data_IF_967618696971
#
_entry.id   IF_967618696971
#
_cell.length_a   1.000
_cell.length_b   1.000
_cell.length_c   1.000
_cell.angle_alpha   90.00
_cell.angle_beta   90.00
_cell.angle_gamma   90.00
#
_symmetry.space_group_name_H-M   'P 1'
#
loop_
_entity.id
_entity.type
_entity.pdbx_description
1 polymer ?
#
# COMPACT_ATOMS: atom_id res chain seq x y z
N UNK A 1 10.83 4.37 -8.35
CA UNK A 1 9.35 5.22 -8.67
C UNK A 1 9.27 6.47 -9.64
N UNK A 2 7.90 6.33 -9.99
CA UNK A 2 7.90 7.60 -11.04
C UNK A 2 6.76 8.63 -10.40
N UNK A 3 6.47 9.46 -11.03
CA UNK A 3 5.47 10.36 -11.10
C UNK A 3 3.62 10.01 -11.18
N UNK A 4 3.46 10.20 -9.90
CA UNK A 4 1.97 9.84 -10.12
C UNK A 4 0.74 9.75 -11.23
N UNK A 5 0.74 11.12 -11.78
CA UNK A 5 -0.05 11.62 -12.86
C UNK A 5 0.59 10.98 -14.34
N UNK A 6 2.04 10.43 -14.24
CA UNK A 6 2.75 10.52 -15.60
C UNK A 6 3.23 8.82 -15.56
N UNK A 7 2.43 7.90 -14.56
CA UNK A 7 3.03 6.28 -14.42
C UNK A 7 2.64 5.54 -15.69
N UNK A 8 1.33 5.87 -16.23
CA UNK A 8 0.91 5.10 -17.48
C UNK A 8 1.79 5.32 -18.55
N UNK A 9 2.25 6.42 -18.71
CA UNK A 9 3.23 6.73 -20.06
C UNK A 9 4.43 6.01 -19.91
N UNK A 10 4.90 5.13 -18.92
CA UNK A 10 5.85 4.23 -18.35
C UNK A 10 5.45 3.33 -18.52
N UNK A 11 4.34 2.39 -17.90
CA UNK A 11 3.91 1.46 -18.39
C UNK A 11 3.20 1.40 -20.04
N UNK A 12 2.59 1.65 -21.17
CA UNK A 12 2.92 2.28 -22.21
C UNK A 12 4.23 1.95 -22.94
N UNK A 13 5.34 2.62 -22.05
CA UNK A 13 6.42 2.75 -22.92
C UNK A 13 6.97 1.27 -22.59
N UNK A 14 6.61 0.54 -21.70
CA UNK A 14 6.93 -1.29 -21.24
C UNK A 14 6.25 -1.90 -22.10
N UNK A 15 5.28 -1.55 -22.44
CA UNK A 15 4.95 -2.52 -23.80
C UNK A 15 5.02 -2.38 -25.11
N UNK A 16 5.48 -0.87 -25.86
CA UNK A 16 5.79 -0.86 -26.82
C UNK A 16 7.15 -1.19 -26.77
N UNK A 17 8.29 -1.36 -25.44
CA UNK A 17 9.44 -1.63 -26.02
C UNK A 17 9.54 -3.28 -26.19
N UNK A 18 8.78 -4.19 -25.32
CA UNK A 18 9.00 -5.48 -24.99
C UNK A 18 7.82 -6.12 -26.03
N UNK A 19 6.67 -5.36 -26.42
CA UNK A 19 5.76 -6.19 -26.61
C UNK A 19 4.49 -6.60 -25.52
N UNK A 20 3.56 -6.78 -25.89
CA UNK A 20 2.35 -6.98 -24.82
C UNK A 20 2.21 -8.48 -24.54
N UNK A 21 3.05 -9.23 -25.58
CA UNK A 21 2.89 -10.77 -25.46
C UNK A 21 4.08 -11.58 -24.42
N UNK A 22 5.06 -10.33 -24.11
CA UNK A 22 6.33 -10.40 -23.74
C UNK A 22 6.23 -9.65 -21.94
N UNK A 23 5.45 -8.65 -22.02
CA UNK A 23 5.49 -8.17 -20.78
C UNK A 23 3.82 -7.98 -20.20
N UNK A 24 3.64 -8.53 -19.11
CA UNK A 24 2.39 -8.25 -18.49
C UNK A 24 2.28 -7.71 -16.76
N UNK A 25 1.54 -7.12 -16.46
CA UNK A 25 1.27 -6.92 -15.01
C UNK A 25 1.14 -8.45 -14.28
N UNK A 26 1.72 -8.37 -12.64
CA UNK A 26 1.14 -9.26 -11.86
C UNK A 26 -0.20 -9.39 -11.40
N UNK A 27 -0.47 -10.84 -11.05
CA UNK A 27 -1.86 -10.73 -10.19
C UNK A 27 -1.47 -10.54 -8.76
N UNK A 28 -2.77 -10.40 -7.75
CA UNK A 28 -2.26 -10.25 -6.39
C UNK A 28 -3.93 -11.23 -6.05
N UNK A 29 -3.43 -12.01 -4.62
CA UNK A 29 -4.24 -12.88 -4.43
C UNK A 29 -5.04 -11.79 -3.47
N UNK A 30 -6.37 -11.29 -3.81
CA UNK A 30 -7.10 -10.75 -2.75
C UNK A 30 -7.73 -11.89 -1.60
N UNK A 31 -7.81 -11.81 -0.40
CA UNK A 31 -8.26 -12.71 0.88
C UNK A 31 -8.92 -12.31 1.29
N UNK A 32 -9.93 -12.77 1.63
CA UNK A 32 -10.67 -12.50 3.13
C UNK A 32 -10.24 -11.76 3.96
N UNK A 33 -10.56 -10.47 4.63
CA UNK A 33 -10.07 -9.87 5.80
C UNK A 33 -11.42 -9.81 6.55
N UNK A 34 -11.14 -9.52 8.06
CA UNK A 34 -12.54 -9.68 9.08
C UNK A 34 -14.12 -8.65 8.42
N UNK A 35 -13.73 -7.66 7.76
CA UNK A 35 -14.81 -6.45 7.59
C UNK A 35 -15.12 -7.06 6.15
N UNK A 36 -14.24 -8.19 5.25
CA UNK A 36 -14.95 -9.00 3.80
C UNK A 36 -15.92 -10.10 4.40
N UNK A 37 -15.28 -10.73 4.95
CA UNK A 37 -15.55 -11.92 5.62
C UNK A 37 -17.48 -11.63 6.73
N UNK A 38 -16.98 -11.04 7.52
CA UNK A 38 -18.27 -10.87 8.03
C UNK A 38 -19.76 -10.57 7.23
N UNK A 39 -19.01 -9.31 6.25
CA UNK A 39 -20.34 -8.95 5.19
C UNK A 39 -20.37 -9.94 4.45
N UNK A 40 -19.75 -11.18 3.66
CA UNK A 40 -20.05 -11.97 2.77
C UNK A 40 -20.87 -12.99 3.88
N UNK A 41 -20.67 -13.74 5.12
CA UNK A 41 -21.03 -14.58 5.62
C UNK A 41 -22.26 -14.27 6.07
N UNK A 42 -22.65 -12.55 6.65
CA UNK A 42 -23.42 -12.21 7.00
C UNK A 42 -24.82 -12.31 6.17
N UNK A 43 -24.72 -11.28 4.92
CA UNK A 43 -25.47 -11.58 4.05
C UNK A 43 -25.72 -13.11 3.19
N UNK A 44 -24.47 -13.97 3.37
CA UNK A 44 -25.87 -15.36 3.21
C UNK A 44 -26.22 -16.62 3.58
N UNK A 45 -26.30 -15.88 5.31
CA UNK A 45 -26.69 -16.13 6.24
C UNK A 45 -28.26 -15.24 6.46
N UNK A 46 -28.83 -14.23 6.05
CA UNK A 46 -29.63 -13.23 5.69
C UNK A 46 -29.73 -12.40 7.01
N UNK A 47 -28.56 -12.11 7.67
CA UNK A 47 -28.46 -11.25 8.28
C UNK A 47 -28.58 -9.77 7.50
N UNK A 48 -29.77 -8.48 8.63
CA UNK A 48 -29.74 -7.35 8.06
C UNK A 48 -28.89 -6.73 7.85
N UNK A 49 -29.02 -5.57 6.68
CA UNK A 49 -27.49 -4.52 6.51
C UNK A 49 -26.95 -3.91 8.10
N UNK A 50 -28.46 -3.42 8.90
CA UNK A 50 -27.96 -2.92 10.04
C UNK A 50 -27.12 -4.19 10.86
N UNK A 51 -27.67 -5.03 11.21
CA UNK A 51 -26.86 -6.12 11.85
C UNK A 51 -24.99 -6.06 11.58
N UNK A 52 -25.20 -6.27 10.14
CA UNK A 52 -24.28 -5.86 9.33
C UNK A 52 -22.86 -5.47 9.65
N UNK A 53 -23.58 -3.94 9.45
CA UNK A 53 -22.99 -2.60 9.32
C UNK A 53 -22.68 -2.87 11.45
N UNK A 54 -23.27 -3.04 12.39
CA UNK A 54 -23.26 -2.95 13.66
C UNK A 54 -22.03 -4.39 13.96
N UNK A 55 -21.85 -5.25 13.17
CA UNK A 55 -20.84 -6.02 13.06
C UNK A 55 -19.39 -5.68 12.57
N UNK A 56 -19.27 -4.76 11.66
CA UNK A 56 -18.06 -4.62 10.60
C UNK A 56 -17.95 -3.53 11.76
N UNK A 57 -18.33 -2.70 12.54
CA UNK A 57 -18.03 -1.44 13.62
C UNK A 57 -17.10 -1.93 14.35
N UNK A 58 -17.02 -3.47 15.11
CA UNK A 58 -16.32 -4.12 15.87
C UNK A 58 -15.30 -4.98 15.24
N UNK A 59 -15.67 -5.31 13.86
CA UNK A 59 -14.67 -6.59 13.40
C UNK A 59 -13.23 -6.68 13.84
N UNK A 60 -12.69 -5.19 13.80
CA UNK A 60 -11.17 -5.80 14.52
C UNK A 60 -11.16 -6.28 15.94
N UNK A 61 -12.26 -6.58 16.46
CA UNK A 61 -11.61 -7.01 17.72
C UNK A 61 -12.67 -8.69 17.95
N UNK A 62 -13.74 -8.79 17.11
CA UNK A 62 -14.82 -9.79 16.94
C UNK A 62 -14.26 -10.87 16.48
N UNK A 63 -13.19 -10.82 15.73
CA UNK A 63 -12.26 -12.57 15.36
C UNK A 63 -10.84 -11.91 15.41
N UNK A 64 -10.45 -11.39 16.43
CA UNK A 64 -9.05 -12.17 16.89
C UNK A 64 -9.34 -13.39 18.13
N UNK A 65 -8.47 -13.94 18.42
CA UNK A 65 -8.03 -15.44 18.56
C UNK A 65 -9.32 -16.21 19.48
N UNK A 66 -10.34 -15.64 19.89
CA UNK A 66 -11.53 -16.05 20.45
C UNK A 66 -12.82 -14.69 20.16
N UNK A 67 -13.69 -14.94 19.77
CA UNK A 67 -15.63 -14.20 19.46
C UNK A 67 -15.55 -14.13 20.78
N UNK A 68 -15.15 -12.58 20.90
CA UNK A 68 -15.76 -12.30 21.97
C UNK A 68 -17.53 -11.33 21.88
N UNK A 69 -18.26 -12.19 22.78
CA UNK A 69 -19.67 -12.53 22.40
C UNK A 69 -20.33 -11.12 23.65
N UNK A 70 -19.19 -10.74 24.75
CA UNK A 70 -19.86 -9.55 25.08
C UNK A 70 -19.71 -8.41 24.78
N UNK A 71 -18.94 -7.84 23.27
CA UNK A 71 -18.59 -6.95 22.32
C UNK A 71 -20.27 -6.68 21.73
N UNK A 72 -20.80 -8.14 21.95
CA UNK A 72 -22.37 -7.49 20.87
C UNK A 72 -23.17 -7.78 21.66
N UNK A 73 -23.15 -7.83 23.03
CA UNK A 73 -23.95 -6.91 24.09
C UNK A 73 -24.00 -5.86 23.83
N UNK A 74 -22.38 -5.19 23.79
CA UNK A 74 -22.36 -3.57 23.70
C UNK A 74 -23.18 -2.78 22.68
N UNK A 75 -23.09 -2.98 21.48
CA UNK A 75 -23.96 -2.76 20.50
C UNK A 75 -25.44 -3.07 20.11
N UNK A 76 -25.51 -3.68 20.77
CA UNK A 76 -27.36 -4.28 21.42
C UNK A 76 -27.74 -5.57 20.57
N UNK A 77 -26.98 -6.51 20.09
CA UNK A 77 -26.91 -7.12 19.73
C UNK A 77 -27.15 -8.90 20.50
N UNK A 78 -28.06 -9.82 20.44
CA UNK A 78 -28.14 -10.86 21.52
C UNK A 78 -26.99 -11.78 21.08
N UNK A 79 -26.21 -12.30 22.02
CA UNK A 79 -25.23 -12.97 21.86
C UNK A 79 -25.46 -14.41 21.59
N UNK A 80 -26.68 -14.78 22.37
CA UNK A 80 -27.12 -16.39 22.05
C UNK A 80 -27.75 -16.36 20.34
N UNK A 81 -27.94 -15.47 19.53
CA UNK A 81 -28.75 -15.60 18.52
C UNK A 81 -27.97 -16.86 17.74
N UNK A 82 -28.45 -18.13 17.16
CA UNK A 82 -28.12 -18.51 16.96
C UNK A 82 -27.12 -18.34 15.30
N UNK A 83 -27.82 -17.37 14.63
CA UNK A 83 -27.24 -16.86 13.04
C UNK A 83 -26.24 -16.02 13.08
N UNK A 84 -26.39 -15.37 14.14
CA UNK A 84 -24.84 -14.36 14.53
C UNK A 84 -23.87 -15.04 14.97
N UNK A 85 -23.91 -16.36 15.47
CA UNK A 85 -23.34 -16.85 15.92
C UNK A 85 -22.29 -17.86 14.65
N UNK A 86 -23.09 -18.17 14.10
CA UNK A 86 -23.03 -19.31 13.34
C UNK A 86 -22.31 -17.74 12.32
N UNK A 87 -22.69 -16.90 11.90
CA UNK A 87 -22.13 -15.94 11.16
C UNK A 87 -20.62 -15.90 11.66
N UNK A 88 -20.61 -14.95 12.71
CA UNK A 88 -19.09 -15.00 13.36
C UNK A 88 -17.76 -15.91 13.23
N UNK A 89 -18.46 -17.36 13.43
CA UNK A 89 -17.74 -18.43 13.20
C UNK A 89 -17.41 -18.78 11.89
N UNK A 90 -18.10 -18.74 11.03
CA UNK A 90 -17.80 -19.10 9.50
C UNK A 90 -16.96 -17.61 8.70
N UNK A 91 -17.03 -16.65 9.48
CA UNK A 91 -15.86 -15.31 8.71
C UNK A 91 -15.08 -15.92 9.62
N UNK A 92 -15.01 -16.09 10.75
CA UNK A 92 -13.13 -16.88 11.20
C UNK A 92 -12.93 -17.77 10.33
N UNK A 93 -13.55 -18.62 9.94
CA UNK A 93 -13.29 -20.13 9.14
C UNK A 93 -12.13 -18.97 8.10
N UNK A 94 -13.33 -17.78 7.65
CA UNK A 94 -13.17 -17.60 6.32
C UNK A 94 -11.97 -16.71 5.85
N UNK A 95 -11.12 -16.22 7.29
CA UNK A 95 -10.04 -15.37 7.08
C UNK A 95 -9.19 -16.05 6.20
N UNK A 96 -8.03 -15.26 5.71
CA UNK A 96 -7.02 -15.71 4.73
C UNK A 96 -7.47 -16.62 3.34
N UNK A 97 -9.25 -17.23 3.30
CA UNK A 97 -9.10 -18.07 2.24
C UNK A 97 -8.89 -16.59 0.86
N UNK A 98 -8.75 -17.51 -0.39
CA UNK A 98 -8.79 -16.35 -1.48
C UNK A 98 -10.32 -15.54 -2.04
N UNK A 99 -10.19 -14.95 -2.47
CA UNK A 99 -11.73 -13.67 -2.65
C UNK A 99 -11.43 -14.20 -4.27
N UNK A 100 -10.84 -13.23 -4.87
CA UNK A 100 -10.94 -13.02 -6.07
C UNK A 100 -8.78 -12.71 -5.81
N UNK A 101 -8.63 -12.56 -7.63
CA UNK A 101 -7.73 -12.61 -8.45
C UNK A 101 -7.67 -11.04 -8.42
N UNK A 102 -6.85 -9.83 -8.44
CA UNK A 102 -6.97 -8.54 -8.60
C UNK A 102 -5.46 -8.09 -9.25
N UNK A 103 -5.30 -7.09 -10.17
CA UNK A 103 -4.05 -6.91 -10.32
C UNK A 103 -3.30 -5.89 -9.39
N UNK A 104 -1.81 -6.19 -9.64
CA UNK A 104 -0.76 -6.00 -8.88
C UNK A 104 -0.43 -4.33 -9.11
N UNK A 105 -0.50 -3.22 -8.41
CA UNK A 105 -0.56 -1.95 -8.20
C UNK A 105 0.64 -1.33 -9.45
N UNK A 106 1.74 -1.98 -9.01
CA UNK A 106 2.55 -1.74 -9.98
C UNK A 106 3.71 -3.00 -10.58
N UNK A 107 3.70 -4.04 -10.40
CA UNK A 107 4.27 -5.19 -10.73
C UNK A 107 4.30 -5.67 -12.36
N UNK A 108 5.43 -5.79 -12.73
CA UNK A 108 5.59 -6.20 -14.00
C UNK A 108 6.23 -7.20 -14.19
N UNK A 109 6.08 -7.63 -15.00
CA UNK A 109 6.89 -9.52 -15.63
C UNK A 109 7.62 -9.17 -17.12
N UNK A 110 8.80 -9.13 -17.37
CA UNK A 110 9.07 -9.14 -18.62
C UNK A 110 9.72 -10.23 -18.88
N UNK A 111 9.57 -10.89 -19.92
CA UNK A 111 10.02 -12.28 -20.39
C UNK A 111 10.87 -12.21 -21.73
N UNK A 112 12.20 -12.89 -21.75
CA UNK A 112 12.86 -12.97 -23.28
C UNK A 112 11.90 -13.82 -24.68
N UNK A 113 10.82 -14.75 -24.32
CA UNK A 113 9.92 -15.67 -25.05
C UNK A 113 8.32 -15.44 -25.02
N UNK A 114 7.50 -15.46 -25.32
CA UNK A 114 5.84 -15.41 -25.23
C UNK A 114 5.27 -16.11 -23.64
N UNK A 115 4.92 -15.20 -22.56
CA UNK A 115 4.02 -15.27 -21.60
C UNK A 115 3.55 -16.42 -21.21
N UNK A 116 2.86 -16.26 -22.94
CA UNK A 116 1.46 -17.19 -22.74
C UNK A 116 2.13 -18.66 -23.07
N UNK A 117 3.74 -18.88 -22.83
CA UNK A 117 4.29 -20.16 -22.97
C UNK A 117 4.72 -20.77 -21.99
N UNK A 118 4.37 -19.43 -20.73
CA UNK A 118 5.08 -19.90 -19.40
C UNK A 118 3.87 -19.61 -18.18
N UNK A 119 2.84 -18.59 -18.82
CA UNK A 119 1.27 -18.40 -18.23
C UNK A 119 0.25 -17.94 -18.63
N UNK A 120 -1.04 -17.93 -18.23
CA UNK A 120 -2.06 -18.09 -18.24
C UNK A 120 -2.19 -16.08 -18.34
N UNK A 121 -2.24 -15.66 -19.11
CA UNK A 121 -2.95 -14.48 -19.76
C UNK A 121 -4.10 -13.64 -19.85
N UNK A 122 -4.52 -12.92 -19.73
CA UNK A 122 -5.78 -12.33 -19.18
C UNK A 122 -5.91 -10.92 -19.39
N UNK A 123 -6.90 -10.34 -19.91
CA UNK A 123 -7.10 -8.88 -20.19
C UNK A 123 -7.46 -8.14 -19.04
N UNK A 124 -6.67 -6.94 -18.26
CA UNK A 124 -7.04 -6.32 -17.64
C UNK A 124 -8.35 -5.64 -18.09
N UNK A 125 -9.15 -5.54 -16.32
CA UNK A 125 -10.12 -4.50 -16.64
C UNK A 125 -9.92 -3.00 -16.91
N UNK A 126 -8.74 -2.53 -17.03
CA UNK A 126 -8.10 -1.02 -17.81
C UNK A 126 -7.96 -1.57 -19.51
N UNK A 127 -8.17 -1.02 -20.43
CA UNK A 127 -7.71 -1.62 -21.26
C UNK A 127 -6.29 -1.23 -21.89
N UNK A 128 -5.65 -1.41 -22.96
CA UNK A 128 -4.41 -1.71 -23.20
C UNK A 128 -3.44 -2.36 -22.11
N UNK A 129 -3.88 -3.03 -21.09
CA UNK A 129 -3.07 -3.49 -20.52
C UNK A 129 -3.08 -5.41 -20.31
N UNK A 130 -2.09 -6.24 -19.68
CA UNK A 130 -2.18 -7.66 -19.83
C UNK A 130 -2.03 -8.23 -18.14
N UNK A 131 -2.57 -8.37 -17.83
CA UNK A 131 -2.71 -9.26 -16.20
C UNK A 131 -2.23 -10.76 -16.56
N UNK A 132 -0.67 -11.64 -15.90
CA UNK A 132 -0.35 -12.60 -15.75
C UNK A 132 -1.69 -13.59 -14.61
N UNK A 133 -2.00 -14.65 -14.62
CA UNK A 133 -2.64 -15.40 -13.51
C UNK A 133 -1.92 -15.69 -11.82
N UNK A 134 -0.27 -15.14 -11.94
CA UNK A 134 0.31 -15.47 -10.95
C UNK A 134 0.42 -14.45 -9.82
N UNK A 135 0.93 -14.58 -8.47
CA UNK A 135 1.13 -13.34 -7.44
C UNK A 135 2.59 -13.42 -7.30
N UNK A 136 3.42 -12.68 -6.74
CA UNK A 136 4.55 -12.50 -6.42
C UNK A 136 5.04 -13.92 -5.96
N UNK A 137 4.24 -14.90 -5.29
CA UNK A 137 4.66 -16.07 -4.30
C UNK A 137 5.15 -16.81 -5.54
N UNK A 138 4.85 -17.46 -6.59
CA UNK A 138 4.14 -18.11 -7.82
C UNK A 138 5.37 -17.71 -8.43
N UNK A 139 5.47 -16.44 -8.93
CA UNK A 139 6.61 -15.85 -9.82
C UNK A 139 8.18 -15.94 -8.57
N UNK A 140 8.12 -16.08 -7.49
CA UNK A 140 9.20 -16.48 -6.80
C UNK A 140 9.88 -18.03 -7.00
N UNK A 141 8.94 -18.82 -6.72
CA UNK A 141 9.18 -20.28 -7.33
C UNK A 141 9.49 -20.69 -8.48
N UNK A 142 9.20 -19.79 -9.61
CA UNK A 142 9.64 -20.11 -10.79
C UNK A 142 10.76 -19.44 -11.41
N UNK A 143 11.57 -18.43 -10.60
CA UNK A 143 12.42 -17.73 -10.80
C UNK A 143 12.57 -16.39 -11.67
N UNK A 144 10.79 -16.10 -11.72
CA UNK A 144 10.83 -15.25 -12.59
C UNK A 144 10.78 -13.84 -12.08
N UNK A 145 11.71 -12.66 -12.87
CA UNK A 145 11.62 -11.33 -11.86
C UNK A 145 10.46 -10.22 -12.07
N UNK A 146 10.00 -10.13 -10.51
CA UNK A 146 9.02 -9.09 -10.81
C UNK A 146 9.80 -7.47 -11.03
N UNK A 147 9.23 -6.72 -11.72
CA UNK A 147 9.69 -5.11 -11.59
C UNK A 147 8.78 -4.67 -11.01
N UNK A 148 8.76 -3.66 -10.71
CA UNK A 148 8.13 -2.47 -9.86
C UNK A 148 7.73 -1.25 -10.39
N UNK A 149 6.69 -1.07 -11.26
CA UNK A 149 6.14 0.61 -11.90
C UNK A 149 5.54 1.25 -10.55
N UNK A 150 6.07 1.40 -9.52
CA UNK A 150 5.43 2.16 -9.05
C UNK A 150 5.74 3.80 -8.94
N UNK A 151 4.68 4.65 -8.64
CA UNK A 151 4.30 5.73 -8.45
C UNK A 151 4.46 6.79 -6.88
N UNK A 152 5.16 7.85 -6.63
CA UNK A 152 5.31 8.51 -5.69
C UNK A 152 4.43 9.49 -5.79
N UNK A 153 3.42 10.24 -5.59
CA UNK A 153 2.65 11.41 -5.13
C UNK A 153 3.50 12.63 -5.30
N UNK A 154 4.24 12.81 -4.51
CA UNK A 154 5.35 13.79 -4.02
C UNK A 154 6.16 14.34 -4.82
N UNK A 155 6.68 13.54 -6.21
CA UNK A 155 7.30 13.98 -7.07
C UNK A 155 6.51 14.97 -8.07
N UNK A 156 4.66 14.37 -8.02
CA UNK A 156 3.73 15.38 -8.90
C UNK A 156 3.88 16.16 -8.08
N UNK A 157 3.64 16.64 -6.91
CA UNK A 157 3.60 17.62 -5.78
C UNK A 157 4.92 18.72 -6.35
N UNK A 158 6.80 17.91 -6.44
CA UNK A 158 7.48 18.73 -6.54
C UNK A 158 7.41 19.34 -8.25
N UNK A 159 6.76 18.26 -9.63
CA UNK A 159 6.68 19.20 -10.56
C UNK A 159 6.11 20.20 -10.58
N UNK A 160 4.69 20.01 -9.99
CA UNK A 160 3.87 21.29 -9.97
C UNK A 160 4.51 22.61 -8.82
N UNK A 161 5.37 22.16 -8.28
CA UNK A 161 6.07 23.13 -7.39
C UNK A 161 7.01 24.24 -8.36
N UNK A 162 7.63 23.39 -9.07
CA UNK A 162 8.38 23.78 -10.14
C UNK A 162 7.57 24.69 -11.04
N UNK A 163 6.51 23.96 -11.60
CA UNK A 163 5.53 24.94 -12.53
C UNK A 163 5.28 26.02 -12.11
N UNK A 164 5.11 26.11 -10.98
CA UNK A 164 4.66 27.44 -9.98
C UNK A 164 5.43 28.71 -9.97
N UNK A 165 6.89 28.07 -9.79
CA UNK A 165 8.18 28.88 -9.36
C UNK A 165 8.63 29.06 -10.65
N UNK A 166 8.73 28.82 -11.78
CA UNK A 166 8.24 29.24 -13.23
C UNK A 166 7.43 30.40 -13.77
N UNK A 167 6.22 29.60 -13.35
CA UNK A 167 5.52 30.95 -13.49
C UNK A 167 4.97 32.10 -13.23
N UNK A 168 5.71 32.33 -11.82
CA UNK A 168 5.40 33.12 -10.88
C UNK A 168 6.34 34.11 -10.88
N UNK A 169 7.69 33.17 -10.57
CA UNK A 169 9.05 33.87 -10.35
C UNK A 169 10.24 33.70 -11.41
N UNK A 170 9.91 32.88 -12.59
CA UNK A 170 10.27 33.00 -13.87
C UNK A 170 12.17 32.09 -13.25
N UNK A 171 11.85 31.25 -12.25
CA UNK A 171 12.47 30.34 -12.17
C UNK A 171 12.46 29.04 -12.50
N UNK A 172 13.14 28.64 -13.50
CA UNK A 172 13.68 27.33 -13.75
C UNK A 172 14.46 26.02 -13.27
N UNK A 173 13.38 25.30 -12.68
CA UNK A 173 14.48 24.32 -11.88
C UNK A 173 13.99 23.07 -11.95
N UNK A 174 14.79 21.77 -12.11
CA UNK A 174 14.47 20.48 -12.42
C UNK A 174 15.28 19.75 -10.93
N UNK A 175 14.83 18.56 -10.60
CA UNK A 175 15.51 17.71 -9.59
C UNK A 175 17.17 17.64 -9.72
N UNK A 176 17.73 18.08 -10.74
CA UNK A 176 19.55 17.70 -11.22
C UNK A 176 20.02 19.56 -10.79
N UNK A 177 19.02 20.64 -10.75
CA UNK A 177 19.25 22.28 -10.69
C UNK A 177 19.02 22.33 -9.22
N UNK A 178 18.06 21.85 -8.45
CA UNK A 178 18.02 22.06 -7.08
C UNK A 178 19.39 22.62 -6.26
N UNK A 179 19.50 23.45 -5.61
CA UNK A 179 20.86 24.03 -4.42
C UNK A 179 20.70 22.51 -3.83
N UNK A 180 21.99 22.35 -3.90
CA UNK A 180 22.23 21.25 -2.35
C UNK A 180 22.88 21.46 -1.08
N UNK A 181 22.29 21.08 -0.35
CA UNK A 181 23.39 21.34 1.03
C UNK A 181 22.90 22.72 2.18
N UNK A 182 21.51 23.23 1.63
CA UNK A 182 21.16 24.70 2.01
C UNK A 182 21.32 24.35 3.65
N UNK A 183 21.62 25.29 4.13
CA UNK A 183 21.71 25.18 5.55
C UNK A 183 20.55 25.24 6.49
N UNK A 184 20.19 26.39 5.80
CA UNK A 184 18.85 27.25 6.23
C UNK A 184 17.66 25.82 6.05
N UNK A 185 17.51 24.86 5.42
CA UNK A 185 17.17 24.01 5.47
C UNK A 185 17.26 22.53 6.79
N UNK A 186 18.72 22.43 6.99
CA UNK A 186 18.96 21.86 7.72
C UNK A 186 18.71 22.15 9.57
N UNK A 187 18.37 23.93 9.59
CA UNK A 187 18.45 24.25 10.65
C UNK A 187 16.78 24.48 11.28
N UNK A 188 15.51 24.47 10.09
CA UNK A 188 14.13 24.30 9.75
C UNK A 188 14.68 22.54 10.38
N UNK A 189 14.68 22.02 9.99
CA UNK A 189 14.90 20.56 10.21
C UNK A 189 15.49 20.21 11.86
N UNK A 190 16.56 20.46 12.72
CA UNK A 190 16.92 20.88 13.20
C UNK A 190 15.59 21.30 14.59
N UNK A 191 14.85 22.04 14.23
CA UNK A 191 13.86 22.55 14.89
C UNK A 191 12.86 21.67 14.71
N UNK A 192 12.75 20.62 13.82
CA UNK A 192 11.67 19.75 13.94
C UNK A 192 10.54 20.31 13.29
N UNK A 193 10.58 21.36 12.32
CA UNK A 193 9.78 22.03 11.63
C UNK A 193 9.60 21.19 10.15
N UNK A 194 9.66 20.18 10.09
CA UNK A 194 9.16 19.52 9.32
C UNK A 194 7.76 18.21 8.98
N UNK A 195 6.97 19.45 9.11
CA UNK A 195 5.30 18.98 8.69
C UNK A 195 5.02 19.51 7.01
N UNK A 196 5.09 18.23 6.37
CA UNK A 196 4.68 18.20 5.31
C UNK A 196 5.92 18.36 4.42
N UNK A 197 7.24 18.01 5.28
CA UNK A 197 8.12 17.43 4.65
C UNK A 197 8.64 15.86 4.27
N UNK A 198 8.72 15.59 2.72
CA UNK A 198 8.10 14.38 2.62
C UNK A 198 9.33 13.01 3.49
N UNK A 199 8.93 11.80 4.02
CA UNK A 199 9.92 11.08 5.19
C UNK A 199 10.45 11.64 6.27
N UNK A 200 10.01 12.82 6.15
CA UNK A 200 10.90 13.34 7.86
C UNK A 200 9.64 13.79 8.75
N UNK A 201 8.13 14.14 8.53
CA UNK A 201 7.17 14.23 8.81
C UNK A 201 6.30 12.95 10.34
N UNK A 202 6.81 12.10 10.48
CA UNK A 202 6.32 11.31 11.44
C UNK A 202 7.11 11.55 13.11
N UNK A 203 5.72 11.59 13.57
CA UNK A 203 6.03 11.65 15.10
C UNK A 203 7.24 11.26 15.71
N UNK A 204 7.51 10.10 15.26
CA UNK A 204 9.41 9.48 15.84
C UNK A 204 10.75 10.60 15.13
N UNK A 205 10.20 10.93 13.56
CA UNK A 205 11.34 11.83 13.09
C UNK A 205 10.93 12.89 13.77
N UNK A 206 10.08 13.66 13.69
CA UNK A 206 10.01 14.77 14.42
C UNK A 206 10.96 14.73 16.14
N UNK A 207 10.57 14.05 16.70
CA UNK A 207 11.30 14.01 17.96
C UNK A 207 12.77 13.65 17.92
N UNK A 208 13.25 12.70 16.74
CA UNK A 208 14.53 12.14 17.02
C UNK A 208 15.09 13.92 15.97
N UNK A 209 15.00 14.31 14.81
CA UNK A 209 15.39 15.57 14.51
C UNK A 209 16.18 16.77 15.54
N UNK A 210 15.68 17.17 16.37
CA UNK A 210 16.17 18.23 17.32
C UNK A 210 17.74 17.54 18.29
N UNK A 211 17.58 16.06 18.23
CA UNK A 211 18.54 15.59 19.12
C UNK A 211 19.60 15.24 18.42
N UNK A 212 19.31 14.53 17.19
CA UNK A 212 20.19 14.03 15.42
C UNK A 212 20.64 15.67 15.34
N UNK A 213 20.47 16.50 15.25
CA UNK A 213 20.89 18.05 14.67
C UNK A 213 21.66 17.66 13.54
N UNK A 214 20.76 16.97 11.85
CA UNK A 214 20.91 16.97 10.66
C UNK A 214 21.84 18.14 10.32
N UNK A 215 22.91 18.06 9.65
CA UNK A 215 23.73 19.26 8.79
C UNK A 215 24.50 18.87 7.20
N UNK A 216 23.52 17.16 7.26
CA UNK A 216 23.94 17.15 5.61
C UNK A 216 23.15 16.16 5.28
N UNK A 217 22.93 16.01 3.64
CA UNK A 217 22.15 14.89 3.74
C UNK A 217 22.32 13.26 3.68
N UNK A 218 23.54 12.75 4.20
CA UNK A 218 23.71 11.97 5.13
C UNK A 218 23.08 11.70 5.98
N UNK A 219 23.09 12.42 6.98
CA UNK A 219 22.61 12.66 8.20
C UNK A 219 21.03 12.09 7.72
N UNK A 220 20.56 12.83 7.59
CA UNK A 220 19.00 12.16 6.82
C UNK A 220 18.96 10.91 6.42
N UNK A 221 19.91 10.53 6.02
CA UNK A 221 19.84 8.96 5.30
C UNK A 221 19.79 8.28 6.87
N UNK A 222 20.49 8.48 7.35
CA UNK A 222 20.74 7.64 8.72
C UNK A 222 19.27 7.90 9.35
N UNK A 223 18.89 9.21 9.59
CA UNK A 223 17.32 8.88 10.31
C UNK A 223 16.31 8.80 10.14
N UNK A 224 16.13 8.64 8.53
CA UNK A 224 15.09 7.93 7.76
C UNK A 224 15.92 6.02 8.54
N UNK A 225 16.52 5.67 7.91
CA UNK A 225 17.43 4.44 8.37
C UNK A 225 16.74 3.57 9.61
N UNK A 226 17.19 4.53 10.45
CA UNK A 226 16.71 4.21 11.80
C UNK A 226 15.30 4.47 12.87
N UNK A 227 14.81 5.36 11.90
CA UNK A 227 12.76 5.14 12.29
C UNK A 227 12.37 5.00 12.06
N UNK A 228 12.89 4.17 10.61
CA UNK A 228 12.34 2.96 9.79
C UNK A 228 12.32 1.84 11.07
N UNK A 229 13.52 1.17 11.32
CA UNK A 229 14.01 0.42 12.29
C UNK A 229 13.38 0.42 13.48
N UNK A 230 12.90 1.43 14.12
CA UNK A 230 12.08 1.75 15.00
C UNK A 230 10.66 1.47 15.39
N UNK A 231 9.90 1.51 14.49
CA UNK A 231 9.06 0.85 13.38
C UNK A 231 8.49 -0.67 14.01
N UNK A 232 9.49 -1.15 13.29
CA UNK A 232 9.91 -2.57 13.52
C UNK A 232 10.40 -3.33 15.08
N UNK A 233 10.82 -2.11 15.70
CA UNK A 233 11.27 -2.69 17.01
C UNK A 233 10.64 -2.42 17.74
N UNK A 234 9.24 -2.22 18.13
CA UNK A 234 8.30 -2.39 19.44
C UNK A 234 8.10 -3.94 19.65
N UNK A 235 9.15 -3.90 20.17
CA UNK A 235 9.19 -5.16 21.50
C UNK A 235 7.76 -5.51 21.96
N UNK A 236 7.13 -6.77 22.00
CA UNK A 236 5.84 -6.64 23.03
C UNK A 236 5.81 -6.38 24.22
N UNK A 237 5.78 -5.15 24.56
CA UNK A 237 5.74 -5.08 26.51
C UNK A 237 4.83 -6.02 26.49
N UNK A 238 4.97 -7.25 27.48
CA UNK A 238 4.65 -7.92 28.02
C UNK A 238 4.28 -7.01 29.01
N UNK A 239 2.69 -7.12 29.12
CA UNK A 239 2.16 -6.54 30.67
C UNK A 239 1.09 -6.78 30.51
#
# INVERSE_FOLDING_TARGET
>A
DFELERREEVIQYIYEKYGRERAAMTAVVVTYKNRSAIREVGKALGLSQDIIDALLEQSLSLLRSDIDLDRLQEVGLNPEDRRLRLTLRLASELLGFPRHLSQHVGGFVISRGLLSEIVPLENAAMEGRKVIGWNKDDLDALGILKIDVLSLGILTCIRKAFDLLKSYYAVDFDLASIPTEDPAVYDMLCAADSIGVFQVESRAQIAFLPRMKPRSFYDLVIEVAIAVSYTHLTLPTNR
#
